data_IF_402399666691
#
_entry.id   IF_402399666691
#
_cell.length_a   1.000
_cell.length_b   1.000
_cell.length_c   1.000
_cell.angle_alpha   90.00
_cell.angle_beta   90.00
_cell.angle_gamma   90.00
#
_symmetry.space_group_name_H-M   'P 1'
#
loop_
_entity.id
_entity.type
_entity.pdbx_description
1 polymer ?
#
# COMPACT_ATOMS: atom_id res chain seq x y z
N UNK A 1 -2.09 -70.40 -0.30
CA UNK A 1 -2.17 -71.25 0.71
C UNK A 1 -2.66 -70.64 2.02
N UNK A 2 -3.32 -70.68 2.24
CA UNK A 2 -4.04 -69.71 4.03
C UNK A 2 -3.56 -71.09 5.11
N UNK A 3 -2.84 -70.96 5.95
CA UNK A 3 -4.27 -71.27 7.32
C UNK A 3 -4.84 -70.25 8.06
N UNK A 4 -5.93 -70.40 8.70
CA UNK A 4 -6.48 -69.74 9.27
C UNK A 4 -6.97 -69.64 10.66
N UNK A 5 -7.59 -68.70 11.98
CA UNK A 5 -6.75 -68.87 13.51
C UNK A 5 -7.49 -70.17 13.95
N UNK A 6 -7.39 -69.86 15.20
CA UNK A 6 -7.98 -70.20 16.24
C UNK A 6 -9.24 -69.64 17.02
N UNK A 7 -10.40 -69.83 17.19
CA UNK A 7 -11.58 -69.37 18.43
C UNK A 7 -11.34 -69.71 19.70
N UNK A 8 -12.46 -69.30 20.43
CA UNK A 8 -12.39 -69.03 22.23
C UNK A 8 -12.44 -69.84 23.49
N UNK A 9 -12.56 -69.50 24.58
CA UNK A 9 -13.38 -70.06 25.29
C UNK A 9 -13.44 -69.11 26.62
N UNK A 10 -14.27 -69.55 27.36
CA UNK A 10 -14.72 -68.54 28.19
C UNK A 10 -14.48 -68.49 29.19
N UNK A 11 -15.18 -67.19 30.12
CA UNK A 11 -16.23 -67.70 31.63
C UNK A 11 -15.32 -67.02 32.83
N UNK A 12 -15.92 -65.82 33.31
CA UNK A 12 -15.46 -65.57 35.10
C UNK A 12 -15.94 -64.47 35.28
N UNK A 13 -17.01 -64.59 36.14
CA UNK A 13 -18.09 -63.96 36.81
C UNK A 13 -17.60 -62.76 37.96
N UNK A 14 -17.99 -61.63 37.82
CA UNK A 14 -18.14 -60.88 39.38
C UNK A 14 -17.42 -59.90 39.85
N UNK A 15 -18.04 -58.62 40.02
CA UNK A 15 -17.21 -57.83 41.26
C UNK A 15 -17.74 -56.46 40.54
N UNK A 16 -19.30 -55.73 40.86
CA UNK A 16 -19.81 -54.48 40.86
C UNK A 16 -19.42 -54.07 42.14
N UNK A 17 -18.30 -52.70 41.19
CA UNK A 17 -17.59 -51.48 41.95
C UNK A 17 -18.42 -50.37 41.57
N UNK A 18 -18.66 -49.66 42.38
CA UNK A 18 -19.22 -48.41 42.08
C UNK A 18 -18.27 -47.45 41.51
N UNK A 19 -18.97 -46.81 40.23
CA UNK A 19 -18.04 -45.63 39.93
C UNK A 19 -18.36 -44.25 40.41
N UNK A 20 -17.07 -43.31 40.68
CA UNK A 20 -17.53 -42.54 41.27
C UNK A 20 -17.57 -40.81 40.25
N UNK A 21 -19.22 -40.39 40.71
CA UNK A 21 -19.27 -39.63 39.65
C UNK A 21 -18.47 -38.25 39.57
N UNK A 22 -17.41 -37.93 38.54
CA UNK A 22 -16.30 -37.04 38.60
C UNK A 22 -17.10 -35.97 37.68
N UNK A 23 -17.53 -35.25 38.65
CA UNK A 23 -17.74 -33.66 37.88
C UNK A 23 -17.12 -32.92 37.09
N UNK A 24 -17.44 -33.13 35.85
CA UNK A 24 -16.36 -33.13 34.64
C UNK A 24 -16.71 -30.83 34.83
N UNK A 25 -15.62 -30.52 35.47
CA UNK A 25 -15.75 -28.88 35.29
C UNK A 25 -15.54 -28.48 33.88
N UNK A 26 -16.48 -28.31 33.21
CA UNK A 26 -16.25 -27.56 32.28
C UNK A 26 -15.82 -26.24 31.81
N UNK A 27 -14.41 -26.09 32.18
CA UNK A 27 -13.54 -24.92 31.44
C UNK A 27 -14.10 -24.17 30.49
N UNK A 28 -14.80 -23.37 30.54
CA UNK A 28 -15.03 -22.41 29.45
C UNK A 28 -13.94 -21.73 28.87
N UNK A 29 -12.74 -21.88 27.95
CA UNK A 29 -11.94 -21.23 27.15
C UNK A 29 -12.51 -19.90 26.91
N UNK A 30 -13.30 -18.78 27.44
CA UNK A 30 -13.30 -17.82 27.07
C UNK A 30 -12.04 -17.39 26.38
N UNK A 31 -11.88 -17.77 25.04
CA UNK A 31 -10.66 -16.94 23.97
C UNK A 31 -10.96 -15.34 23.96
N UNK A 32 -10.68 -14.55 25.24
CA UNK A 32 -10.82 -13.06 25.26
C UNK A 32 -9.71 -12.99 23.60
N UNK A 33 -10.73 -12.37 22.76
CA UNK A 33 -9.34 -11.86 21.60
C UNK A 33 -8.51 -10.98 22.57
N UNK A 34 -7.16 -11.16 22.67
CA UNK A 34 -5.90 -10.58 23.05
C UNK A 34 -5.66 -9.44 22.76
N UNK A 35 -6.65 -8.16 23.08
CA UNK A 35 -6.15 -7.01 22.78
C UNK A 35 -4.60 -6.42 22.60
N UNK A 36 -4.46 -6.46 21.56
CA UNK A 36 -2.74 -6.34 21.40
C UNK A 36 -2.21 -4.99 22.24
N UNK A 37 -1.68 -5.01 23.24
CA UNK A 37 -1.59 -4.03 23.95
C UNK A 37 -0.21 -2.73 22.99
N UNK A 38 0.15 -3.11 21.57
CA UNK A 38 0.16 -2.16 20.75
C UNK A 38 -0.47 -2.38 19.38
N UNK A 39 -0.45 -0.97 18.59
CA UNK A 39 -0.81 -1.03 17.51
C UNK A 39 0.23 -1.63 16.33
N UNK A 40 0.25 -1.97 15.22
CA UNK A 40 1.42 -2.81 14.20
C UNK A 40 0.88 -1.72 13.12
N UNK A 41 2.07 -0.78 12.53
CA UNK A 41 1.96 0.15 11.31
C UNK A 41 2.35 -0.55 10.10
N UNK A 42 2.03 -0.69 9.09
CA UNK A 42 2.64 -1.06 7.97
C UNK A 42 3.25 -0.38 6.71
N UNK A 43 3.89 -0.25 6.28
CA UNK A 43 4.15 0.31 4.68
C UNK A 43 4.12 -0.43 3.34
N UNK A 44 3.93 -0.14 1.91
CA UNK A 44 4.22 -0.56 1.09
C UNK A 44 6.24 -0.17 0.61
N UNK A 45 6.53 -1.16 -0.02
CA UNK A 45 8.08 -0.91 -0.38
C UNK A 45 8.69 0.52 -1.19
N UNK A 46 8.43 1.71 -0.83
CA UNK A 46 9.01 2.63 -1.41
C UNK A 46 9.07 3.99 -0.67
N UNK A 47 10.02 4.49 -0.59
CA UNK A 47 10.38 5.88 0.17
C UNK A 47 9.06 6.44 1.20
N UNK A 48 8.07 7.15 0.25
CA UNK A 48 6.96 7.66 0.43
C UNK A 48 5.70 6.92 1.68
N UNK A 49 5.37 5.63 1.47
CA UNK A 49 5.12 4.87 1.88
C UNK A 49 6.03 4.67 3.42
N UNK A 50 7.07 4.33 3.86
CA UNK A 50 7.65 4.26 4.52
C UNK A 50 7.76 5.64 5.95
N UNK A 51 7.61 6.64 4.98
CA UNK A 51 8.08 8.08 5.74
C UNK A 51 6.46 8.35 6.12
N UNK A 52 5.06 8.02 5.63
CA UNK A 52 3.98 8.05 5.46
C UNK A 52 3.68 7.09 7.01
N UNK A 53 4.20 6.02 6.81
CA UNK A 53 3.82 4.70 8.06
C UNK A 53 4.69 5.73 9.07
N UNK A 54 6.09 6.00 9.40
CA UNK A 54 6.52 6.97 10.33
C UNK A 54 5.86 7.93 10.95
N UNK A 55 5.25 8.84 9.80
CA UNK A 55 4.62 9.83 10.34
C UNK A 55 3.32 9.52 10.93
N UNK A 56 2.21 8.49 11.06
CA UNK A 56 1.28 7.67 11.37
C UNK A 56 1.44 7.11 12.53
N UNK A 57 2.85 6.13 12.79
CA UNK A 57 3.03 5.92 13.89
C UNK A 57 3.75 6.64 14.88
N UNK A 58 4.49 7.94 14.74
CA UNK A 58 4.69 8.85 15.48
C UNK A 58 3.93 9.72 16.36
N UNK A 59 2.21 9.62 15.33
CA UNK A 59 1.33 10.91 15.51
C UNK A 59 0.65 9.84 16.39
N UNK A 60 0.44 8.53 16.75
CA UNK A 60 -0.36 7.69 17.66
C UNK A 60 0.46 7.83 18.68
N UNK A 61 1.80 7.47 18.85
CA UNK A 61 2.64 8.03 19.80
C UNK A 61 2.18 9.16 20.49
N UNK A 62 2.42 10.07 19.91
CA UNK A 62 2.58 11.45 20.35
C UNK A 62 1.15 12.09 21.08
N UNK A 63 -0.10 11.33 20.19
CA UNK A 63 -1.44 11.98 20.82
C UNK A 63 -1.97 10.49 21.90
N UNK A 64 -1.30 9.23 22.12
CA UNK A 64 -1.82 8.31 22.58
C UNK A 64 -1.09 7.76 23.42
N UNK A 65 -1.01 6.80 24.40
CA UNK A 65 -0.07 6.23 25.66
C UNK A 65 0.52 4.62 24.83
N UNK A 66 -0.08 4.19 23.63
CA UNK A 66 0.09 3.33 22.61
C UNK A 66 1.34 2.92 21.66
N UNK A 67 2.13 1.98 22.38
CA UNK A 67 3.47 1.82 21.53
C UNK A 67 3.00 1.46 20.13
N UNK A 68 3.99 2.03 19.27
CA UNK A 68 3.65 1.55 17.82
C UNK A 68 4.62 0.50 17.20
N UNK A 69 4.34 -0.63 17.05
CA UNK A 69 5.24 -1.37 16.05
C UNK A 69 5.47 -1.08 14.67
N UNK A 70 6.51 -1.35 14.10
CA UNK A 70 7.31 -0.59 12.74
C UNK A 70 7.21 -2.09 11.96
N UNK A 71 6.55 -2.27 10.67
CA UNK A 71 6.58 -3.38 10.05
C UNK A 71 6.52 -2.61 8.57
N UNK A 72 7.79 -2.05 8.14
CA UNK A 72 7.69 -1.03 6.89
C UNK A 72 8.18 -2.06 5.78
N UNK A 73 8.09 -1.71 4.71
CA UNK A 73 9.09 -2.34 3.47
C UNK A 73 8.32 -3.11 2.93
N UNK A 74 7.13 -3.72 3.21
CA UNK A 74 6.65 -5.07 3.04
C UNK A 74 6.44 -5.92 1.68
N UNK A 75 5.96 -4.91 1.32
CA UNK A 75 6.26 -5.28 -0.77
C UNK A 75 5.33 -4.43 -1.13
N UNK A 76 4.16 -4.83 -2.38
CA UNK A 76 3.11 -3.43 -3.05
C UNK A 76 1.58 -4.08 -2.12
N UNK A 77 0.89 -3.06 -3.21
CA UNK A 77 -0.47 -3.21 -2.32
C UNK A 77 -1.02 -4.76 -2.28
N UNK A 78 -0.83 -5.50 -2.56
CA UNK A 78 -2.01 -6.86 -2.67
C UNK A 78 -1.17 -7.47 -1.57
N UNK A 79 0.53 -7.24 -0.95
CA UNK A 79 0.98 -7.51 -0.12
C UNK A 79 0.47 -6.89 1.61
N UNK A 80 0.72 -5.54 1.59
CA UNK A 80 0.18 -4.83 2.51
C UNK A 80 -1.52 -4.92 2.57
N UNK A 81 -2.25 -5.08 1.55
CA UNK A 81 -4.07 -5.34 1.72
C UNK A 81 -4.26 -7.02 2.21
N UNK A 82 -3.65 -7.99 1.84
CA UNK A 82 -3.20 -9.34 2.76
C UNK A 82 -3.04 -8.98 3.73
N UNK A 83 -1.46 -8.45 4.29
CA UNK A 83 -1.24 -8.12 5.45
C UNK A 83 -2.09 -7.46 6.58
N UNK A 84 -3.35 -6.48 6.16
CA UNK A 84 -4.04 -5.65 6.95
C UNK A 84 -5.37 -6.79 7.05
N UNK A 85 -5.97 -7.56 6.17
CA UNK A 85 -6.88 -8.30 6.29
C UNK A 85 -6.64 -9.87 7.21
N UNK A 86 -5.49 -9.98 7.00
CA UNK A 86 -4.93 -11.02 7.95
C UNK A 86 -4.69 -10.36 9.38
N UNK A 87 -4.90 -9.71 9.71
CA UNK A 87 -4.46 -8.74 11.07
C UNK A 87 -3.03 -8.82 11.39
N UNK A 88 -2.10 -9.06 10.47
CA UNK A 88 -0.93 -9.18 10.67
C UNK A 88 -0.71 -7.80 10.77
N UNK A 89 -1.14 -6.70 10.20
CA UNK A 89 -0.81 -5.11 10.35
C UNK A 89 -2.19 -4.23 10.80
N UNK A 90 -2.38 -3.15 11.75
CA UNK A 90 -3.21 -2.50 12.05
C UNK A 90 -4.08 -1.57 11.08
N UNK A 91 -2.69 -0.78 10.61
CA UNK A 91 -2.96 0.24 9.71
C UNK A 91 -1.86 0.02 8.71
N UNK A 92 -1.91 0.77 7.59
CA UNK A 92 -1.21 1.37 6.70
C UNK A 92 -1.88 2.46 5.88
N UNK A 93 -0.61 3.07 5.07
CA UNK A 93 -1.22 4.22 4.28
C UNK A 93 -1.93 3.64 2.91
N UNK A 94 -2.27 3.96 2.14
CA UNK A 94 -3.18 3.61 0.67
C UNK A 94 -3.69 4.55 0.50
N UNK A 95 -3.93 4.75 -1.41
CA UNK A 95 -4.32 5.41 -2.07
C UNK A 95 -5.42 4.94 -3.13
N UNK A 96 -6.47 6.16 -2.76
CA UNK A 96 -7.81 5.91 -2.58
C UNK A 96 -7.95 5.53 -4.54
N UNK A 97 -7.30 5.60 -5.76
CA UNK A 97 -7.34 5.31 -6.62
C UNK A 97 -7.03 4.09 -6.91
N UNK A 98 -5.60 3.15 -6.06
CA UNK A 98 -5.38 2.04 -5.95
C UNK A 98 -5.99 1.11 -5.23
N UNK A 99 -6.43 1.84 -4.01
CA UNK A 99 -8.09 0.47 -3.84
C UNK A 99 -8.95 0.60 -4.37
N UNK A 100 -9.16 1.52 -5.28
CA UNK A 100 -10.57 1.24 -6.11
C UNK A 100 -10.17 0.38 -7.23
N UNK A 101 -8.87 1.06 -7.95
CA UNK A 101 -8.98 0.00 -9.32
C UNK A 101 -7.85 -1.09 -9.12
N UNK A 102 -7.56 -1.33 -8.50
CA UNK A 102 -6.71 -2.75 -8.28
C UNK A 102 -7.24 -3.60 -6.79
N UNK A 103 -7.26 -3.24 -6.00
CA UNK A 103 -8.48 -3.77 -5.06
C UNK A 103 -9.56 -3.87 -5.08
N UNK A 104 -10.62 -2.87 -5.45
CA UNK A 104 -11.74 -3.47 -6.21
C UNK A 104 -11.93 -3.64 -7.17
N UNK A 105 -11.24 -3.76 -7.94
CA UNK A 105 -11.47 -3.72 -9.22
C UNK A 105 -12.27 -3.22 -10.15
N UNK A 106 -12.98 -2.13 -9.91
CA UNK A 106 -13.50 -0.78 -10.35
C UNK A 106 -12.92 -0.11 -11.73
N UNK A 107 -13.60 0.16 -12.73
CA UNK A 107 -13.13 1.18 -14.01
C UNK A 107 -12.43 2.62 -13.44
N UNK A 108 -11.75 3.37 -13.59
CA UNK A 108 -11.18 4.31 -13.14
C UNK A 108 -12.21 5.23 -13.57
N UNK A 109 -12.22 6.51 -12.62
CA UNK A 109 -13.60 7.57 -12.57
C UNK A 109 -12.65 9.09 -11.99
N UNK A 110 -12.91 10.13 -12.54
CA UNK A 110 -11.96 10.86 -12.18
C UNK A 110 -12.92 11.88 -10.75
N UNK A 111 -13.83 11.66 -10.28
CA UNK A 111 -14.28 12.26 -9.31
C UNK A 111 -13.91 11.87 -8.04
N UNK A 112 -12.92 12.72 -7.52
CA UNK A 112 -12.09 12.22 -6.07
C UNK A 112 -13.53 11.96 -5.23
N UNK A 113 -14.70 12.62 -5.01
CA UNK A 113 -15.39 11.99 -3.89
C UNK A 113 -16.10 10.84 -3.62
N UNK A 114 -16.45 10.89 -5.12
CA UNK A 114 -17.23 9.81 -5.71
C UNK A 114 -15.93 8.12 -5.19
N UNK A 115 -14.84 8.47 -6.00
CA UNK A 115 -13.72 7.44 -5.70
C UNK A 115 -13.32 6.96 -3.90
N UNK A 116 -13.33 8.18 -3.24
CA UNK A 116 -13.03 8.15 -2.01
C UNK A 116 -14.53 7.19 -0.66
N UNK A 117 -16.13 7.90 -1.38
CA UNK A 117 -16.77 7.21 -0.86
C UNK A 117 -17.23 5.47 -1.02
N UNK A 118 -16.77 5.45 -2.42
CA UNK A 118 -16.92 4.10 -2.74
C UNK A 118 -15.74 3.13 -2.02
N UNK A 119 -14.11 3.75 -1.78
CA UNK A 119 -13.47 3.28 -1.49
C UNK A 119 -14.07 2.75 0.57
N UNK A 120 -14.71 3.68 1.11
CA UNK A 120 -14.64 3.71 2.36
C UNK A 120 -15.66 2.82 2.75
N UNK A 121 -16.79 2.85 1.59
CA UNK A 121 -17.97 2.39 1.92
C UNK A 121 -17.63 0.27 1.61
N UNK A 122 -17.14 0.29 0.73
CA UNK A 122 -16.40 -1.10 0.24
C UNK A 122 -15.65 -1.83 1.00
N UNK A 123 -14.52 -0.74 1.73
CA UNK A 123 -13.61 -1.81 2.26
C UNK A 123 -14.27 -1.57 3.82
N UNK A 124 -14.69 -1.48 4.56
CA UNK A 124 -15.58 -1.25 5.53
C UNK A 124 -16.68 -2.72 5.39
N UNK A 125 -18.08 -2.58 4.61
CA UNK A 125 -18.49 -3.76 4.15
C UNK A 125 -17.51 -5.10 3.93
N UNK A 126 -16.60 -5.02 3.13
CA UNK A 126 -15.98 -6.12 2.34
C UNK A 126 -14.91 -6.75 3.40
N UNK A 127 -14.01 -5.86 4.30
CA UNK A 127 -13.08 -5.88 5.12
C UNK A 127 -12.98 -5.82 6.07
N UNK A 128 -13.90 -5.17 6.65
CA UNK A 128 -13.83 -4.96 8.02
C UNK A 128 -12.94 -3.62 8.31
N UNK A 129 -12.64 -3.18 7.38
CA UNK A 129 -11.13 -1.74 7.20
C UNK A 129 -12.39 -0.38 7.26
N UNK A 130 -11.83 0.52 8.30
CA UNK A 130 -12.02 1.88 7.81
C UNK A 130 -10.81 2.57 7.17
N UNK A 131 -11.97 3.75 6.23
CA UNK A 131 -10.58 5.00 6.24
C UNK A 131 -10.27 6.27 6.81
N UNK A 132 -9.29 6.21 7.21
CA UNK A 132 -9.46 8.25 7.65
C UNK A 132 -9.65 8.55 6.46
N UNK A 133 -9.64 10.04 6.86
CA UNK A 133 -9.44 11.52 5.91
C UNK A 133 -8.35 11.42 5.24
N UNK A 134 -8.40 12.05 4.00
CA UNK A 134 -6.99 12.25 3.41
C UNK A 134 -6.16 12.98 3.57
N UNK A 135 -5.02 13.15 3.86
CA UNK A 135 -3.22 13.97 3.90
C UNK A 135 -3.67 15.02 3.40
N UNK A 136 -4.25 15.08 2.45
CA UNK A 136 -4.39 16.64 1.26
C UNK A 136 -3.69 16.33 0.03
N UNK A 137 -2.88 15.51 -0.43
CA UNK A 137 -1.85 15.66 -1.96
C UNK A 137 -2.78 14.11 -2.43
N UNK A 138 -2.27 14.24 -3.62
CA UNK A 138 -2.67 13.29 -4.90
C UNK A 138 -1.11 12.76 -5.21
N UNK A 139 -0.49 11.24 -5.04
CA UNK A 139 -0.01 10.89 -5.83
C UNK A 139 -0.28 9.90 -7.04
N UNK A 140 -0.57 10.49 -8.23
CA UNK A 140 -0.74 9.77 -8.98
C UNK A 140 0.42 9.19 -10.23
N UNK A 141 0.51 8.24 -10.64
CA UNK A 141 1.44 7.53 -11.57
C UNK A 141 2.14 8.67 -12.67
N UNK A 142 3.23 8.87 -12.84
CA UNK A 142 3.54 10.30 -13.19
C UNK A 142 4.95 9.51 -14.40
N UNK A 143 4.35 9.45 -15.63
CA UNK A 143 5.27 9.04 -16.60
C UNK A 143 6.07 9.75 -16.92
N UNK A 144 7.16 9.41 -16.81
CA UNK A 144 8.60 10.47 -16.91
C UNK A 144 9.60 9.86 -18.17
N UNK A 145 10.38 10.94 -18.34
CA UNK A 145 11.46 11.32 -19.44
C UNK A 145 12.27 11.93 -18.82
N UNK A 146 13.74 11.85 -19.79
CA UNK A 146 14.73 12.64 -19.57
C UNK A 146 14.40 13.59 -20.22
N UNK A 147 14.44 14.98 -19.75
CA UNK A 147 14.28 16.30 -20.13
C UNK A 147 14.50 17.02 -21.52
N UNK A 148 15.99 16.21 -20.81
CA UNK A 148 16.76 16.74 -23.03
C UNK A 148 16.18 15.78 -23.98
N UNK A 149 15.83 14.53 -23.96
CA UNK A 149 15.12 13.51 -24.79
C UNK A 149 13.27 14.03 -24.77
N UNK A 150 12.65 14.44 -24.14
CA UNK A 150 11.39 15.13 -24.98
C UNK A 150 11.71 16.59 -25.46
N UNK A 151 12.53 17.35 -24.73
CA UNK A 151 12.91 18.79 -25.67
C UNK A 151 13.57 17.97 -27.04
N UNK A 152 14.14 17.10 -27.50
CA UNK A 152 14.30 17.01 -28.75
C UNK A 152 13.22 16.09 -29.50
N UNK A 153 12.40 15.49 -28.87
CA UNK A 153 11.72 14.67 -29.54
C UNK A 153 10.08 15.84 -29.57
N UNK A 154 10.48 16.76 -28.81
CA UNK A 154 8.87 17.02 -28.80
C UNK A 154 7.87 16.90 -28.09
N UNK A 155 8.60 16.28 -26.87
CA UNK A 155 7.12 15.26 -26.24
C UNK A 155 6.75 16.57 -24.76
N UNK A 156 5.26 16.19 -24.62
CA UNK A 156 4.69 17.22 -23.26
C UNK A 156 3.85 16.95 -22.77
N UNK A 157 3.05 15.68 -23.85
CA UNK A 157 1.95 15.20 -23.11
C UNK A 157 2.07 13.43 -23.36
N UNK A 158 1.18 12.30 -22.90
CA UNK A 158 2.02 10.74 -22.82
C UNK A 158 1.10 10.62 -24.35
N UNK A 159 0.13 11.25 -25.10
CA UNK A 159 -0.06 11.08 -26.59
C UNK A 159 1.20 11.12 -27.57
N UNK A 160 2.21 12.05 -26.96
CA UNK A 160 3.08 12.23 -28.01
C UNK A 160 4.20 11.02 -27.90
N UNK A 161 4.39 9.87 -26.58
CA UNK A 161 5.35 8.79 -26.67
C UNK A 161 4.47 7.99 -27.75
N UNK A 162 3.33 7.95 -28.70
CA UNK A 162 3.09 7.09 -29.40
C UNK A 162 3.64 7.25 -31.22
N UNK A 163 4.56 8.31 -31.14
CA UNK A 163 5.63 8.86 -31.90
C UNK A 163 6.73 8.61 -32.22
N UNK A 164 7.23 8.07 -30.94
CA UNK A 164 8.50 7.70 -30.22
C UNK A 164 8.46 6.30 -29.73
N UNK A 165 7.64 5.57 -28.89
CA UNK A 165 7.69 4.37 -28.60
C UNK A 165 8.10 3.20 -29.36
N UNK A 166 8.00 3.32 -30.61
CA UNK A 166 8.13 2.04 -31.47
C UNK A 166 9.94 1.61 -31.47
N UNK A 167 10.74 3.05 -31.16
CA UNK A 167 11.89 2.96 -31.28
C UNK A 167 12.52 3.02 -29.56
N UNK A 168 11.98 3.19 -28.30
CA UNK A 168 12.13 3.36 -26.99
C UNK A 168 12.26 2.06 -26.16
N UNK A 169 12.66 2.40 -25.06
CA UNK A 169 12.70 1.03 -24.34
C UNK A 169 12.24 1.44 -22.70
N UNK A 170 11.07 0.81 -22.22
CA UNK A 170 10.06 1.16 -21.28
C UNK A 170 10.77 0.18 -20.30
N UNK A 171 10.88 0.82 -18.86
CA UNK A 171 11.64 0.01 -17.73
C UNK A 171 10.29 0.60 -16.59
N UNK A 172 9.41 -0.74 -16.26
CA UNK A 172 8.29 0.24 -15.27
C UNK A 172 8.43 -1.04 -13.82
N UNK A 173 7.55 -0.51 -12.41
CA UNK A 173 7.44 -1.07 -11.50
C UNK A 173 6.74 -2.19 -11.83
N UNK A 174 7.07 -3.59 -10.66
CA UNK A 174 5.96 -4.83 -11.08
C UNK A 174 4.63 -4.28 -11.06
N UNK A 175 3.99 -3.86 -10.03
CA UNK A 175 2.88 -3.43 -9.87
C UNK A 175 2.26 -3.19 -10.97
N UNK A 176 3.01 -1.90 -11.82
CA UNK A 176 2.17 -0.89 -12.53
C UNK A 176 2.09 -1.99 -14.24
N UNK A 177 2.98 -3.17 -14.14
CA UNK A 177 3.02 -3.94 -15.42
C UNK A 177 1.66 -4.82 -15.00
N UNK A 178 1.08 -5.39 -13.57
CA UNK A 178 0.51 -6.07 -13.57
C UNK A 178 -1.37 -5.64 -13.44
N UNK A 179 -1.14 -3.89 -12.91
CA UNK A 179 -2.37 -3.36 -12.44
C UNK A 179 -3.47 -3.43 -13.20
N UNK A 180 -4.83 -2.99 -13.38
CA UNK A 180 -5.77 -2.66 -14.01
C UNK A 180 -5.40 -1.50 -14.97
N UNK A 181 -4.82 -0.33 -13.80
CA UNK A 181 -4.89 0.88 -13.69
C UNK A 181 -3.17 1.25 -14.74
N UNK A 182 -2.74 0.38 -15.06
CA UNK A 182 -1.19 0.39 -15.20
C UNK A 182 -1.01 0.60 -16.80
N UNK A 183 0.27 -0.27 -16.93
CA UNK A 183 0.53 -0.28 -18.42
C UNK A 183 -0.31 -0.75 -19.59
N UNK A 184 -0.96 -2.11 -19.30
CA UNK A 184 -1.43 -2.01 -20.31
C UNK A 184 -2.87 -1.18 -20.65
N UNK A 185 -3.26 -1.08 -19.97
CA UNK A 185 -4.73 0.12 -20.04
C UNK A 185 -4.25 1.22 -20.54
N UNK A 186 -2.97 2.02 -20.22
CA UNK A 186 -2.47 3.02 -20.61
C UNK A 186 -2.25 2.83 -22.07
N UNK A 187 -1.55 2.12 -22.20
CA UNK A 187 -0.65 1.39 -23.41
C UNK A 187 -1.99 1.59 -24.36
N UNK A 188 -3.20 0.69 -23.91
CA UNK A 188 -4.59 0.72 -24.74
C UNK A 188 -4.83 2.26 -25.18
N UNK A 189 -4.74 2.80 -24.44
CA UNK A 189 -5.47 4.37 -24.39
C UNK A 189 -4.82 4.85 -25.26
N UNK A 190 -3.26 5.26 -25.02
CA UNK A 190 -2.43 5.97 -25.19
C UNK A 190 -2.03 5.62 -27.03
N UNK A 191 -2.31 4.47 -27.20
CA UNK A 191 -1.77 3.51 -28.40
C UNK A 191 -0.79 3.22 -28.27
N UNK A 192 0.55 3.10 -27.61
CA UNK A 192 1.80 2.89 -27.21
C UNK A 192 1.99 1.70 -27.39
N UNK A 193 2.65 1.43 -28.30
CA UNK A 193 3.82 0.33 -28.83
C UNK A 193 5.27 0.54 -28.77
N UNK A 194 6.32 -0.03 -27.95
CA UNK A 194 7.73 0.15 -27.59
C UNK A 194 8.25 -1.13 -28.70
N UNK A 195 9.66 -0.87 -28.92
CA UNK A 195 10.36 -1.94 -29.37
C UNK A 195 10.45 -3.20 -28.78
N UNK A 196 10.11 -3.20 -27.84
CA UNK A 196 10.40 -4.63 -26.85
C UNK A 196 9.52 -4.65 -25.76
N UNK A 197 9.13 -5.64 -25.01
CA UNK A 197 8.12 -5.78 -24.18
C UNK A 197 8.75 -5.28 -22.76
N UNK A 198 8.02 -4.55 -22.11
CA UNK A 198 8.64 -3.19 -21.03
C UNK A 198 9.81 -3.95 -20.13
N UNK A 199 10.85 -3.68 -19.60
CA UNK A 199 11.45 -4.46 -18.53
C UNK A 199 10.93 -4.47 -17.35
N UNK A 200 10.43 -5.45 -16.45
CA UNK A 200 10.43 -5.12 -14.87
C UNK A 200 11.37 -5.09 -14.03
N UNK A 201 11.02 -4.16 -13.15
CA UNK A 201 12.68 -3.68 -12.47
C UNK A 201 11.50 -3.16 -11.01
N UNK A 202 12.86 -3.28 -9.77
CA UNK A 202 12.25 -2.51 -8.61
C UNK A 202 12.33 -1.25 -8.86
N UNK A 203 11.11 -0.51 -8.23
CA UNK A 203 10.81 1.12 -8.25
C UNK A 203 11.99 1.86 -7.70
N UNK A 204 12.50 1.21 -6.81
CA UNK A 204 13.89 2.43 -6.19
C UNK A 204 15.05 2.20 -7.64
N UNK A 205 14.86 1.35 -8.83
CA UNK A 205 16.17 1.09 -9.26
C UNK A 205 15.49 2.34 -11.26
N UNK A 206 14.33 2.14 -11.25
CA UNK A 206 13.45 3.01 -12.20
C UNK A 206 14.49 4.08 -12.46
N UNK A 207 14.42 5.45 -11.46
CA UNK A 207 15.13 6.57 -11.88
C UNK A 207 16.44 6.43 -12.67
N UNK A 208 17.04 5.68 -11.99
CA UNK A 208 18.84 5.32 -11.94
C UNK A 208 18.73 4.73 -13.52
N UNK A 209 18.21 3.83 -13.58
CA UNK A 209 17.67 2.99 -15.07
C UNK A 209 17.37 4.08 -16.11
N UNK A 210 16.84 5.46 -16.00
CA UNK A 210 15.91 6.33 -16.81
C UNK A 210 17.29 7.25 -17.10
N UNK A 211 17.82 7.64 -16.03
CA UNK A 211 18.88 8.69 -15.64
C UNK A 211 20.64 8.19 -16.51
N UNK A 212 20.49 6.63 -16.68
CA UNK A 212 21.80 5.99 -17.04
C UNK A 212 21.46 5.88 -18.74
N UNK A 213 20.14 6.05 -19.07
CA UNK A 213 20.26 5.41 -20.46
C UNK A 213 19.50 3.95 -20.92
N UNK A 214 19.61 3.48 -19.56
CA UNK A 214 18.93 1.83 -19.66
C UNK A 214 17.64 1.67 -21.05
N UNK A 215 16.58 2.60 -19.81
CA UNK A 215 15.30 3.10 -20.34
C UNK A 215 15.32 4.27 -20.96
N UNK A 216 13.95 4.76 -21.41
CA UNK A 216 13.85 5.75 -22.00
C UNK A 216 12.54 6.56 -21.73
N UNK A 217 11.64 5.88 -21.17
CA UNK A 217 10.85 6.07 -20.02
C UNK A 217 10.00 5.11 -18.52
N UNK A 218 9.55 5.82 -18.06
CA UNK A 218 8.96 4.57 -16.64
C UNK A 218 8.28 5.37 -16.28
N UNK A 219 7.54 4.63 -15.62
CA UNK A 219 6.34 4.93 -14.57
C UNK A 219 6.84 5.76 -13.01
N UNK A 220 7.30 6.66 -12.70
CA UNK A 220 7.09 7.05 -11.49
C UNK A 220 6.04 7.72 -10.72
N UNK A 221 6.08 8.05 -9.89
CA UNK A 221 5.18 8.82 -9.03
C UNK A 221 5.27 9.90 -9.06
N UNK A 222 3.99 11.10 -8.75
CA UNK A 222 4.10 12.61 -9.24
C UNK A 222 4.85 13.50 -7.90
N UNK A 223 4.73 12.60 -6.45
CA UNK A 223 5.39 13.43 -5.80
C UNK A 223 6.99 12.48 -5.40
N UNK A 224 7.77 12.08 -6.25
CA UNK A 224 9.04 11.87 -6.15
C UNK A 224 10.15 12.64 -6.17
N UNK A 225 10.76 12.79 -5.69
CA UNK A 225 11.83 13.71 -5.55
C UNK A 225 12.64 13.76 -6.40
N UNK A 226 13.14 12.64 -7.07
CA UNK A 226 14.10 12.37 -7.46
C UNK A 226 13.58 13.04 -9.22
N UNK A 227 12.52 13.00 -9.29
CA UNK A 227 11.81 13.58 -11.23
C UNK A 227 13.10 15.10 -10.99
N UNK A 228 12.61 15.78 -9.97
CA UNK A 228 13.82 17.44 -9.83
C UNK A 228 15.17 16.97 -10.07
N UNK A 229 15.57 16.27 -9.22
CA UNK A 229 17.09 15.74 -8.81
C UNK A 229 17.68 15.14 -10.15
N UNK A 230 17.37 14.78 -11.18
CA UNK A 230 17.59 14.09 -12.14
C UNK A 230 17.34 14.95 -13.43
N UNK A 231 16.53 16.30 -13.10
CA UNK A 231 16.43 16.63 -14.53
C UNK A 231 15.16 15.98 -15.31
N UNK A 232 14.42 15.28 -14.48
CA UNK A 232 13.22 14.52 -15.21
C UNK A 232 12.20 16.03 -16.19
N UNK A 233 11.58 15.02 -16.85
CA UNK A 233 9.68 15.47 -17.13
C UNK A 233 9.16 14.50 -17.09
N UNK A 234 7.55 14.67 -16.12
CA UNK A 234 6.39 14.56 -16.45
C UNK A 234 5.92 15.02 -17.60
N UNK A 235 5.36 13.03 -18.19
CA UNK A 235 3.83 13.87 -19.69
C UNK A 235 3.02 14.06 -18.96
N UNK A 236 2.20 15.12 -19.28
CA UNK A 236 0.83 15.71 -18.89
C UNK A 236 -0.44 14.23 -19.49
N UNK A 237 -0.84 13.85 -18.30
CA UNK A 237 -1.98 12.83 -18.66
C UNK A 237 -3.36 13.25 -19.41
N UNK A 238 -3.13 14.00 -20.51
CA UNK A 238 -3.87 14.41 -21.43
C UNK A 238 -5.59 13.78 -22.00
N UNK A 239 -5.66 12.36 -21.40
CA UNK A 239 -6.59 11.82 -21.47
C UNK A 239 -7.10 11.38 -20.60
N UNK A 240 -6.37 11.86 -19.13
CA UNK A 240 -7.34 11.70 -17.89
C UNK A 240 -7.31 10.00 -17.30
N UNK A 241 -6.23 9.41 -18.11
CA UNK A 241 -6.48 7.91 -17.61
C UNK A 241 -6.17 7.41 -16.37
N UNK A 242 -5.43 8.46 -15.51
CA UNK A 242 -5.60 7.76 -13.99
C UNK A 242 -6.36 8.46 -13.18
N UNK A 243 -7.05 7.45 -12.12
CA UNK A 243 -8.14 8.04 -11.17
C UNK A 243 -7.06 8.79 -10.25
N UNK A 244 -7.77 9.86 -9.49
CA UNK A 244 -7.50 10.42 -8.05
C UNK A 244 -6.78 8.85 -7.30
N UNK A 245 -5.54 9.38 -6.90
CA UNK A 245 -4.91 8.80 -5.97
C UNK A 245 -4.53 9.98 -4.58
N UNK A 246 -5.34 9.92 -3.95
CA UNK A 246 -5.34 10.50 -2.31
C UNK A 246 -4.55 9.75 -1.13
N UNK A 247 -3.79 10.24 -0.98
CA UNK A 247 -3.48 9.14 0.64
C UNK A 247 -4.26 9.34 1.49
N UNK A 248 -4.59 8.62 2.26
CA UNK A 248 -4.87 8.24 3.63
C UNK A 248 -4.95 6.82 4.36
N UNK A 249 -4.94 6.76 5.65
CA UNK A 249 -4.61 5.84 6.82
C UNK A 249 -6.13 5.15 6.19
N UNK A 250 -5.66 3.59 6.07
CA UNK A 250 -6.52 2.56 6.56
C UNK A 250 -6.35 1.53 7.96
N UNK A 251 -7.33 1.31 8.48
CA UNK A 251 -7.16 0.37 9.72
C UNK A 251 -8.38 -0.30 9.95
N UNK A 252 -7.77 -0.98 10.03
CA UNK A 252 -8.85 -2.39 10.63
C UNK A 252 -10.04 -1.71 12.19
N UNK A 253 -11.25 -2.28 11.40
CA UNK A 253 -12.39 -1.75 12.59
C UNK A 253 -11.79 -2.38 13.81
N UNK A 254 -11.35 -3.43 14.42
CA UNK A 254 -10.59 -4.12 15.45
C UNK A 254 -9.99 -3.09 16.25
N UNK A 255 -9.19 -3.28 15.79
CA UNK A 255 -8.06 -1.84 15.82
C UNK A 255 -8.75 -0.55 16.77
N UNK A 256 -9.95 0.20 15.61
CA UNK A 256 -10.64 1.41 16.47
C UNK A 256 -11.29 0.92 17.40
N UNK A 257 -12.00 -0.11 17.62
CA UNK A 257 -12.79 -0.68 18.84
C UNK A 257 -12.03 -1.10 20.09
N UNK A 258 -10.60 -1.00 19.78
CA UNK A 258 -9.84 -1.25 21.01
C UNK A 258 -9.16 0.06 21.56
N UNK A 259 -9.34 0.89 20.57
CA UNK A 259 -8.04 2.23 20.65
C UNK A 259 -8.96 3.20 19.76
N UNK A 260 -9.87 3.44 20.25
CA UNK A 260 -10.90 4.35 19.55
C UNK A 260 -10.18 5.75 19.29
N UNK A 261 -9.30 6.43 20.42
CA UNK A 261 -8.21 7.37 20.39
C UNK A 261 -7.35 7.77 19.14
N UNK A 262 -7.09 6.71 18.45
CA UNK A 262 -6.64 6.40 17.06
C UNK A 262 -7.04 7.42 16.38
N UNK A 263 -8.50 7.17 16.01
CA UNK A 263 -9.26 8.25 15.08
C UNK A 263 -8.87 9.11 15.23
N UNK A 264 -9.03 9.84 16.35
CA UNK A 264 -8.67 11.57 16.89
C UNK A 264 -7.14 11.69 16.36
N UNK A 265 -6.43 11.02 16.55
CA UNK A 265 -5.15 11.30 16.22
C UNK A 265 -4.84 11.36 15.09
N UNK A 266 -5.02 10.49 14.61
CA UNK A 266 -4.92 10.46 12.58
C UNK A 266 -5.85 11.30 11.88
N UNK A 267 -7.19 11.97 12.50
CA UNK A 267 -8.09 12.99 11.98
C UNK A 267 -7.10 14.43 12.12
N UNK A 268 -6.02 14.08 12.75
CA UNK A 268 -5.07 16.19 12.69
C UNK A 268 -4.40 15.71 11.84
N UNK A 269 -4.02 14.60 11.13
CA UNK A 269 -3.23 14.77 9.36
C UNK A 269 -3.98 14.62 8.45
N UNK A 270 -5.16 15.41 8.95
CA UNK A 270 -6.21 15.37 7.38
C UNK A 270 -5.93 16.68 6.99
N UNK A 271 -5.45 16.50 5.80
CA UNK A 271 -5.23 17.96 4.86
C UNK A 271 -4.17 18.68 5.24
N UNK A 272 -3.23 18.14 5.77
CA UNK A 272 -1.92 18.89 6.20
C UNK A 272 -1.06 18.53 4.82
N UNK A 273 -0.57 17.55 4.53
CA UNK A 273 -0.08 17.94 3.55
C UNK A 273 0.25 18.13 2.26
N UNK A 274 0.32 18.65 1.68
CA UNK A 274 0.86 19.24 -0.05
C UNK A 274 0.48 18.80 -0.89
N UNK A 275 0.87 18.26 -2.23
CA UNK A 275 1.55 17.99 -3.59
C UNK A 275 3.02 18.40 -2.78
N UNK A 276 3.16 19.62 -3.16
CA UNK A 276 4.62 20.18 -2.90
C UNK A 276 5.51 20.08 -1.92
N UNK A 277 4.65 19.98 -0.42
CA UNK A 277 5.09 19.32 0.90
C UNK A 277 6.09 18.24 0.49
N UNK A 278 4.63 17.01 -0.03
CA UNK A 278 5.40 15.69 -0.31
C UNK A 278 6.65 15.44 -0.53
N UNK A 279 6.57 16.00 -1.81
CA UNK A 279 7.75 15.93 -2.86
C UNK A 279 9.23 16.77 -2.07
N UNK A 280 8.59 17.65 -0.88
CA UNK A 280 10.29 18.16 -0.52
C UNK A 280 10.31 16.88 0.27
N UNK A 281 9.43 16.64 1.31
CA UNK A 281 9.55 15.40 2.32
C UNK A 281 10.23 14.01 1.78
N UNK A 282 9.64 13.34 0.07
CA UNK A 282 10.52 12.50 -0.11
C UNK A 282 11.90 12.86 -0.89
N UNK A 283 12.03 14.35 -1.40
CA UNK A 283 13.44 14.45 -1.88
C UNK A 283 14.56 14.24 -0.39
N UNK A 284 13.98 14.96 1.00
CA UNK A 284 14.89 14.85 2.51
C UNK A 284 15.31 13.45 2.11
N UNK A 285 14.58 12.40 2.05
CA UNK A 285 14.81 10.59 2.26
C UNK A 285 15.43 10.34 0.81
N UNK A 286 15.18 10.30 -0.68
CA UNK A 286 15.33 10.29 -1.63
C UNK A 286 16.87 10.61 -2.13
N UNK A 287 16.77 11.76 -1.81
CA UNK A 287 17.78 12.67 -2.66
C UNK A 287 19.11 13.38 -1.47
N UNK A 288 18.55 13.46 -0.31
CA UNK A 288 19.17 13.91 0.64
C UNK A 288 19.65 12.87 1.76
N UNK A 289 19.21 11.48 1.44
CA UNK A 289 19.52 10.53 2.58
C UNK A 289 19.67 10.80 3.78
N UNK A 290 18.17 11.87 4.24
CA UNK A 290 17.81 11.83 5.41
C UNK A 290 16.97 10.58 6.26
N UNK A 291 16.96 10.61 7.19
CA UNK A 291 16.87 8.97 8.35
C UNK A 291 14.98 9.27 8.25
N UNK A 292 14.64 8.58 8.22
CA UNK A 292 13.27 8.84 7.50
C UNK A 292 11.92 8.96 8.70
N UNK A 293 13.04 8.39 10.07
CA UNK A 293 12.00 8.48 11.03
C UNK A 293 12.64 10.41 11.93
N UNK A 294 13.74 10.78 11.60
CA UNK A 294 13.97 12.31 11.98
C UNK A 294 13.01 13.37 11.43
N UNK A 295 12.85 12.89 9.75
CA UNK A 295 11.87 13.55 8.78
C UNK A 295 10.72 13.69 9.42
N UNK A 296 10.29 12.56 9.58
CA UNK A 296 8.81 12.61 10.09
C UNK A 296 8.40 12.97 10.84
N UNK A 297 9.56 13.10 12.79
CA UNK A 297 9.46 13.89 13.19
C UNK A 297 9.82 15.28 13.37
N UNK A 298 10.61 15.81 12.50
CA UNK A 298 10.73 17.46 11.98
C UNK A 298 9.47 17.36 11.51
N UNK A 299 8.64 17.55 10.60
CA UNK A 299 7.41 17.60 10.13
C UNK A 299 6.36 17.82 10.98
N UNK A 300 6.27 16.63 11.86
CA UNK A 300 4.85 16.42 12.95
C UNK A 300 5.10 17.54 14.20
N UNK A 301 6.40 18.46 14.12
CA UNK A 301 6.32 19.48 15.23
C UNK A 301 6.34 20.63 14.68
N UNK A 302 6.75 20.64 13.62
CA UNK A 302 6.19 21.60 12.51
C UNK A 302 5.27 21.89 12.04
N UNK A 303 4.48 21.27 11.98
CA UNK A 303 2.64 20.90 11.22
C UNK A 303 1.45 20.73 12.38
N UNK A 304 1.99 20.54 13.33
CA UNK A 304 1.41 19.90 14.03
C UNK A 304 2.20 20.31 15.45
N UNK A 305 1.56 20.98 16.50
CA UNK A 305 2.45 21.79 17.58
C UNK A 305 1.74 21.08 18.77
#
# INVERSE_FOLDING_TARGET
MSPHPPSPSPCGRGGTKSVPRCLGLLALLLTGCAHRDRIVVGSKNFTESDLLGEIVAQQIERRTALPVERRFHLGGTFVCHQAITSGQIDLYVEYTGTAYTAVLKRAPVADRDSVYRTVARDYEQRFGLAWGRPFGFNNTFAITVRRRDATRDGLKRISDLARVAPRWKAGFGYEFLERTDGFRGLASVYGLRFAAPPTAMDLGLTYRALAEGKVDVIAGNSTDGQIQALDLLVLEDDRHYFPPYEAAPVIRQAALTGHPEIAAALAQLAGKISDAEMRRLNALADVEHRDIATIARDWLRASLP
#
